data_IF_482284709100
#
_entry.id   IF_482284709100
#
_cell.length_a   1.000
_cell.length_b   1.000
_cell.length_c   1.000
_cell.angle_alpha   90.00
_cell.angle_beta   90.00
_cell.angle_gamma   90.00
#
_symmetry.space_group_name_H-M   'P 1'
#
loop_
_entity.id
_entity.type
_entity.pdbx_description
1 polymer ?
#
# COMPACT_ATOMS: atom_id res chain seq x y z
N UNK A 1 20.72 7.66 8.19
CA UNK A 1 19.57 8.67 8.68
C UNK A 1 18.60 8.82 6.98
N UNK A 2 17.50 8.31 7.36
CA UNK A 2 16.30 7.98 6.11
C UNK A 2 16.41 10.45 5.88
N UNK A 3 16.53 10.05 4.41
CA UNK A 3 16.76 11.72 4.14
C UNK A 3 15.06 11.80 3.80
N UNK A 4 14.76 13.19 3.47
CA UNK A 4 13.21 13.76 3.76
C UNK A 4 12.63 13.01 2.38
N UNK A 5 13.48 12.85 0.93
CA UNK A 5 12.90 12.49 0.21
C UNK A 5 12.09 10.99 0.55
N UNK A 6 13.12 9.87 1.00
CA UNK A 6 12.53 8.78 1.14
C UNK A 6 11.21 8.75 1.78
N UNK A 7 10.50 9.76 2.50
CA UNK A 7 9.42 9.74 2.83
C UNK A 7 8.45 10.18 1.80
N UNK A 8 8.67 11.11 1.14
CA UNK A 8 7.92 11.52 -0.07
C UNK A 8 7.46 10.26 -1.24
N UNK A 9 8.66 9.22 -1.60
CA UNK A 9 8.52 8.39 -2.10
C UNK A 9 7.46 7.41 -1.41
N UNK A 10 7.54 7.20 -0.35
CA UNK A 10 6.65 6.06 0.25
C UNK A 10 5.37 6.81 0.59
N UNK A 11 4.95 7.73 0.82
CA UNK A 11 3.62 8.46 0.41
C UNK A 11 3.16 8.81 -0.64
N UNK A 12 4.19 8.56 -1.93
CA UNK A 12 3.30 8.59 -3.32
C UNK A 12 3.00 7.24 -4.06
N UNK A 13 3.43 6.24 -3.41
CA UNK A 13 3.77 4.93 -3.31
C UNK A 13 2.20 4.35 -2.79
N UNK A 14 2.48 4.91 -1.79
CA UNK A 14 0.96 4.19 -1.01
C UNK A 14 -0.43 5.19 -1.43
N UNK A 15 -0.64 6.55 -1.37
CA UNK A 15 -1.31 7.39 -2.74
C UNK A 15 -1.43 6.40 -3.65
N UNK A 16 -0.66 5.82 -4.41
CA UNK A 16 -0.47 5.31 -5.58
C UNK A 16 -1.90 3.93 -5.42
N UNK A 17 -1.31 3.23 -4.45
CA UNK A 17 -2.04 1.56 -4.30
C UNK A 17 -3.11 1.97 -3.66
N UNK A 18 -3.45 3.19 -2.99
CA UNK A 18 -4.99 3.68 -2.57
C UNK A 18 -6.00 3.83 -3.72
N UNK A 19 -5.32 4.59 -4.52
CA UNK A 19 -6.02 4.31 -5.72
C UNK A 19 -6.33 3.24 -7.10
N UNK A 20 -5.16 2.23 -7.09
CA UNK A 20 -5.33 1.06 -7.38
C UNK A 20 -6.38 0.40 -7.23
N UNK A 21 -6.64 0.30 -5.38
CA UNK A 21 -7.48 -0.20 -5.16
C UNK A 21 -8.69 0.05 -5.06
N UNK A 22 -9.10 1.37 -5.06
CA UNK A 22 -10.34 1.81 -5.47
C UNK A 22 -10.82 1.82 -7.00
N UNK A 23 -9.80 1.92 -8.15
CA UNK A 23 -9.73 1.61 -9.15
C UNK A 23 -10.67 0.22 -9.61
N UNK A 24 -10.09 -0.93 -8.62
CA UNK A 24 -10.52 -2.68 -8.53
C UNK A 24 -11.96 -2.61 -7.90
N UNK A 25 -12.57 -1.50 -7.48
CA UNK A 25 -13.95 -1.89 -7.13
C UNK A 25 -13.64 -1.67 -5.46
N UNK A 26 -12.29 -2.01 -4.41
CA UNK A 26 -12.34 -2.42 -3.06
C UNK A 26 -12.87 -0.67 -2.67
N UNK A 27 -13.86 -0.82 -1.95
CA UNK A 27 -14.53 0.56 -1.41
C UNK A 27 -13.78 0.66 0.18
N UNK A 28 -13.47 -0.79 0.58
CA UNK A 28 -12.84 -0.84 2.08
C UNK A 28 -11.17 -1.62 1.77
N UNK A 29 -10.09 -0.95 2.76
CA UNK A 29 -9.01 -1.32 2.85
C UNK A 29 -9.19 -2.76 3.59
N UNK A 30 -10.52 -3.06 4.65
CA UNK A 30 -10.59 -4.38 4.43
C UNK A 30 -10.42 -5.44 4.03
N UNK A 31 -11.48 -5.43 3.31
CA UNK A 31 -11.78 -6.26 1.86
C UNK A 31 -10.64 -6.67 0.76
N UNK A 32 -9.92 -5.71 0.11
CA UNK A 32 -9.07 -5.56 -0.19
C UNK A 32 -7.50 -6.23 0.67
N UNK A 33 -7.13 -6.35 2.20
CA UNK A 33 -6.38 -6.73 2.81
C UNK A 33 -6.80 -7.96 2.62
N UNK A 34 -8.07 -8.84 3.21
CA UNK A 34 -8.72 -10.04 3.40
C UNK A 34 -8.40 -10.60 1.91
N UNK A 35 -8.21 -10.05 0.80
CA UNK A 35 -8.11 -10.80 -0.31
C UNK A 35 -6.95 -11.32 -0.95
N UNK A 36 -6.04 -10.22 -0.55
CA UNK A 36 -4.37 -10.16 -0.69
C UNK A 36 -3.58 -10.59 0.21
N UNK A 37 -4.64 -11.79 1.36
CA UNK A 37 -4.06 -12.21 2.69
C UNK A 37 -3.04 -10.98 3.19
N UNK A 38 -3.13 -10.02 3.10
CA UNK A 38 -2.33 -8.66 4.37
C UNK A 38 -2.90 -8.69 5.40
N UNK A 39 -1.99 -8.19 5.74
CA UNK A 39 -2.87 -7.29 7.68
C UNK A 39 -3.17 -6.63 7.57
N UNK A 40 -4.19 -6.09 7.70
CA UNK A 40 -5.17 -4.47 7.06
C UNK A 40 -4.52 -3.58 7.87
N UNK A 41 -4.08 -4.10 9.19
CA UNK A 41 -2.92 -2.72 10.22
C UNK A 41 -1.72 -2.58 9.13
N UNK A 42 -1.21 -3.34 8.67
CA UNK A 42 -0.12 -3.46 7.72
C UNK A 42 -0.10 -2.50 6.52
N UNK A 43 -1.42 -3.02 5.78
CA UNK A 43 -1.86 -2.05 4.49
C UNK A 43 -1.93 -0.80 4.72
N UNK A 44 -3.39 -0.18 5.81
CA UNK A 44 -3.41 0.68 6.01
C UNK A 44 -1.72 1.67 6.12
N UNK A 45 -0.83 0.95 7.32
CA UNK A 45 0.58 1.74 6.79
C UNK A 45 0.85 2.24 5.55
N UNK A 46 1.05 1.00 4.47
CA UNK A 46 1.16 1.35 3.45
C UNK A 46 0.69 2.53 2.57
N UNK A 47 -0.62 2.49 2.49
CA UNK A 47 -1.54 3.31 1.94
C UNK A 47 -1.02 4.91 3.10
N UNK A 48 -0.78 4.94 3.62
CA UNK A 48 0.09 6.11 4.78
C UNK A 48 1.07 6.36 4.27
N UNK A 49 1.96 6.03 3.58
CA UNK A 49 3.37 6.01 3.16
C UNK A 49 4.35 5.55 3.99
N UNK A 50 4.04 4.44 4.87
CA UNK A 50 5.29 3.54 5.61
C UNK A 50 6.34 3.02 5.12
N UNK A 51 7.69 3.00 5.68
CA UNK A 51 8.30 1.90 5.21
C UNK A 51 8.17 0.49 4.89
N UNK A 52 8.58 0.61 3.42
CA UNK A 52 7.82 -0.95 2.30
C UNK A 52 8.71 -1.06 1.49
N UNK A 53 9.26 -2.79 1.29
CA UNK A 53 10.10 -3.24 0.85
C UNK A 53 9.68 -3.64 -0.61
N UNK A 54 10.57 -3.56 -1.67
CA UNK A 54 10.14 -3.88 -3.15
C UNK A 54 9.28 -4.78 -3.26
N UNK A 55 9.64 -6.01 -2.22
CA UNK A 55 8.76 -7.85 -2.03
C UNK A 55 7.73 -7.42 -1.58
N UNK A 56 7.15 -6.56 -0.16
CA UNK A 56 5.82 -6.25 -0.09
C UNK A 56 4.84 -5.40 -1.02
N UNK A 57 5.64 -4.50 -1.81
CA UNK A 57 5.07 -4.07 -2.98
C UNK A 57 4.68 -5.03 -3.73
N UNK A 58 5.56 -5.58 -4.92
CA UNK A 58 5.34 -6.59 -5.47
C UNK A 58 3.85 -7.35 -5.15
N UNK A 59 3.78 -7.86 -4.06
CA UNK A 59 3.04 -8.95 -3.39
C UNK A 59 1.31 -7.71 -3.99
N UNK A 60 1.40 -6.55 -3.28
CA UNK A 60 0.04 -6.01 -2.77
C UNK A 60 0.01 -5.67 -4.83
N UNK A 61 1.10 -5.39 -5.89
CA UNK A 61 0.31 -4.93 -6.74
C UNK A 61 0.12 -6.26 -7.67
N UNK A 62 0.61 -7.61 -7.00
CA UNK A 62 0.10 -8.93 -7.75
C UNK A 62 -1.63 -9.36 -7.41
N UNK A 63 -2.01 -8.55 -6.51
CA UNK A 63 -3.65 -8.60 -5.97
C UNK A 63 -4.13 -7.42 -6.82
N UNK A 64 -3.33 -6.34 -7.24
CA UNK A 64 -4.17 -5.61 -7.98
C UNK A 64 -4.53 -5.71 -9.46
#
# INVERSE_FOLDING_TARGET
MFKEDDTKLFLLIGRRIKELRKTKGYSSQETFAYDAEIPRALYGKYEKGSNLTVASLYRIIKFH
#
